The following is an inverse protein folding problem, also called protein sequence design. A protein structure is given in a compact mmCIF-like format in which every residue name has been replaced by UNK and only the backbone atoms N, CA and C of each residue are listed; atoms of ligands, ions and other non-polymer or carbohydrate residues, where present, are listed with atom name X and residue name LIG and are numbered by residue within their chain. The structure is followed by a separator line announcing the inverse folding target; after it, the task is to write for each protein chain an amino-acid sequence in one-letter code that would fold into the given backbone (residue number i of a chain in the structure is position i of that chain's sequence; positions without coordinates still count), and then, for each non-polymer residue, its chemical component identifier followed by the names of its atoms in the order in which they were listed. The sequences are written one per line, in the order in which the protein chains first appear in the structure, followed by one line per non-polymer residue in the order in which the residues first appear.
data_IF_995233240483
#
_entry.id   IF_995233240483
#
_cell.length_a   1.000
_cell.length_b   1.000
_cell.length_c   1.000
_cell.angle_alpha   90.00
_cell.angle_beta   90.00
_cell.angle_gamma   90.00
#
_symmetry.space_group_name_H-M   'P 1'
#
loop_
_entity.id
_entity.type
_entity.pdbx_description
1 polymer ?
#
# COMPACT_ATOMS: atom_id res chain seq x y z
N UNK A 1 2.41 -3.38 13.56
CA UNK A 1 1.60 -4.49 14.19
C UNK A 1 0.42 -4.54 13.32
N UNK A 2 -0.17 -5.57 13.02
CA UNK A 2 -1.84 -5.44 12.19
C UNK A 2 -2.63 -5.35 13.66
N UNK A 3 -3.77 -5.54 13.62
CA UNK A 3 -5.17 -5.10 14.31
C UNK A 3 -5.58 -6.84 14.66
N UNK A 4 -4.32 -7.32 15.42
CA UNK A 4 -5.24 -8.44 15.95
C UNK A 4 -5.06 -8.81 17.47
N UNK A 5 -5.71 -9.31 18.49
CA UNK A 5 -5.61 -9.03 20.32
C UNK A 5 -4.69 -9.74 20.30
N UNK A 6 -3.47 -10.65 19.61
CA UNK A 6 -2.29 -11.05 20.02
C UNK A 6 -1.03 -10.22 19.64
N UNK A 7 -1.26 -9.82 18.67
CA UNK A 7 -0.25 -8.29 18.73
C UNK A 7 -0.90 -7.19 19.70
N UNK A 8 -1.87 -6.44 20.46
CA UNK A 8 -1.87 -6.33 21.50
C UNK A 8 -1.25 -6.59 22.59
N UNK A 9 -1.66 -7.49 22.52
CA UNK A 9 -2.11 -8.00 24.19
C UNK A 9 -1.30 -9.02 24.29
N UNK A 10 -0.25 -9.38 23.46
CA UNK A 10 0.86 -11.06 23.73
C UNK A 10 2.18 -10.94 23.00
N UNK A 11 2.06 -10.04 22.23
CA UNK A 11 3.69 -9.62 21.52
C UNK A 11 4.22 -8.12 21.62
N UNK A 12 5.18 -8.16 21.77
CA UNK A 12 6.30 -6.88 22.18
C UNK A 12 6.14 -6.25 20.50
N UNK A 13 5.18 -4.98 20.02
CA UNK A 13 5.38 -4.57 18.98
C UNK A 13 5.99 -3.07 18.80
N UNK A 14 6.35 -2.61 17.88
CA UNK A 14 6.80 -1.28 17.83
C UNK A 14 6.57 -0.61 16.36
N UNK A 15 5.50 0.82 16.68
CA UNK A 15 5.11 1.78 15.61
C UNK A 15 6.30 2.95 15.83
N UNK A 16 6.57 3.67 15.06
CA UNK A 16 7.12 4.60 15.09
C UNK A 16 6.61 5.80 14.16
N UNK A 17 5.90 7.31 14.86
CA UNK A 17 5.65 8.15 14.47
C UNK A 17 5.79 8.72 13.29
N UNK A 18 5.37 8.82 11.68
CA UNK A 18 6.06 9.95 11.19
C UNK A 18 5.98 11.51 11.31
N UNK A 19 7.54 11.90 11.97
CA UNK A 19 7.49 13.36 12.21
C UNK A 19 7.44 14.42 10.81
N UNK A 20 8.61 14.00 10.31
CA UNK A 20 9.10 14.45 9.23
C UNK A 20 7.96 14.78 8.15
N UNK A 21 7.62 16.09 7.76
CA UNK A 21 6.31 16.94 7.19
C UNK A 21 6.59 16.66 5.73
N UNK A 22 7.85 16.21 4.87
CA UNK A 22 8.34 15.68 3.88
C UNK A 22 7.74 14.07 3.97
N UNK A 23 7.95 13.83 4.74
CA UNK A 23 7.48 11.92 4.97
C UNK A 23 6.09 12.14 4.78
N UNK A 24 5.54 13.15 5.67
CA UNK A 24 4.45 12.45 5.69
C UNK A 24 3.82 12.94 4.53
N UNK A 25 4.27 14.31 3.60
CA UNK A 25 3.22 15.29 2.63
C UNK A 25 3.37 13.41 1.40
N UNK A 26 4.33 12.93 1.18
CA UNK A 26 4.93 11.81 0.80
C UNK A 26 3.82 10.57 0.52
N UNK A 27 3.34 10.24 2.14
CA UNK A 27 2.77 9.58 2.19
C UNK A 27 1.29 9.38 2.02
N UNK A 28 0.54 11.19 1.99
CA UNK A 28 -0.49 11.31 1.71
C UNK A 28 -0.46 11.59 -0.26
N UNK A 29 0.72 11.97 -0.29
CA UNK A 29 -0.02 12.24 -2.10
C UNK A 29 0.60 11.20 -3.09
N UNK A 30 1.50 10.75 -2.56
CA UNK A 30 1.87 9.09 -3.43
C UNK A 30 1.80 7.96 -3.17
N UNK A 31 2.14 7.45 -1.84
CA UNK A 31 1.85 6.17 -1.38
C UNK A 31 -0.02 5.53 -1.52
N UNK A 32 -0.23 6.48 -0.23
CA UNK A 32 -1.76 6.21 -0.16
C UNK A 32 -2.57 6.14 -1.17
N UNK A 33 -2.91 7.19 -2.31
CA UNK A 33 -3.58 7.52 -3.61
C UNK A 33 -2.99 6.41 -4.49
N UNK A 34 -1.69 5.94 -4.55
CA UNK A 34 -0.99 4.98 -5.43
C UNK A 34 -2.08 3.41 -5.07
N UNK A 35 -2.05 3.31 -4.11
CA UNK A 35 -2.57 2.10 -3.21
C UNK A 35 -4.28 2.32 -3.81
N UNK A 36 -5.09 3.18 -3.64
CA UNK A 36 -6.05 3.32 -3.47
C UNK A 36 -6.66 3.31 -5.44
N UNK A 37 -5.78 3.66 -6.02
CA UNK A 37 -5.90 4.41 -7.55
C UNK A 37 -5.75 3.15 -8.45
N UNK A 38 -4.53 2.16 -7.71
CA UNK A 38 -4.10 1.33 -8.93
C UNK A 38 -5.01 -0.06 -8.33
N UNK A 39 -5.63 -0.31 -8.91
CA UNK A 39 -6.52 -1.68 -8.47
C UNK A 39 -5.27 -2.69 -9.30
N UNK A 40 -5.12 -2.89 -10.25
CA UNK A 40 -4.22 -3.92 -11.07
C UNK A 40 -4.94 -6.05 -9.77
N UNK A 41 -3.85 -6.15 -9.55
CA UNK A 41 -4.35 -7.58 -9.56
C UNK A 41 -4.81 -7.40 -7.89
N UNK A 42 -5.35 -6.07 -7.22
CA UNK A 42 -6.39 -6.13 -5.91
C UNK A 42 -7.17 -7.19 -5.55
N UNK A 43 -7.73 -7.38 -4.85
CA UNK A 43 -9.26 -7.84 -4.73
C UNK A 43 -9.82 -7.63 -3.30
N UNK A 44 -10.91 -6.92 -3.75
CA UNK A 44 -12.18 -6.70 -2.61
C UNK A 44 -12.65 -7.28 -1.50
N UNK A 45 -12.31 -7.88 -0.71
CA UNK A 45 -12.99 -8.45 0.78
C UNK A 45 -14.50 -8.25 0.65
N UNK A 46 -15.45 -8.93 0.45
CA UNK A 46 -16.73 -9.42 0.15
C UNK A 46 -17.28 -9.61 2.00
N UNK A 47 -19.03 -9.35 2.16
CA UNK A 47 -18.80 -9.51 3.54
C UNK A 47 -19.43 -10.80 4.17
N UNK A 48 -19.48 -12.10 2.96
CA UNK A 48 -19.68 -13.38 2.67
C UNK A 48 -17.67 -14.44 3.23
N UNK A 49 -17.13 -12.96 3.41
CA UNK A 49 -15.38 -13.50 3.15
C UNK A 49 -14.75 -13.96 1.55
N UNK A 50 -15.61 -13.82 0.74
CA UNK A 50 -15.03 -14.47 -0.73
C UNK A 50 -14.38 -12.84 -1.26
N UNK A 51 -13.36 -13.64 -2.40
CA UNK A 51 -12.01 -11.74 -2.70
C UNK A 51 -12.98 -12.08 -3.95
N UNK A 52 -13.16 -10.92 -4.74
CA UNK A 52 -13.33 -10.25 -5.74
C UNK A 52 -12.45 -9.39 -6.29
N UNK A 53 -12.08 -10.03 -7.61
CA UNK A 53 -10.90 -8.85 -8.26
C UNK A 53 -11.21 -7.40 -8.54
N UNK A 54 -10.66 -6.37 -8.08
CA UNK A 54 -10.65 -5.24 -7.72
C UNK A 54 -10.64 -4.44 -9.21
N UNK A 55 -10.26 -5.37 -10.34
CA UNK A 55 -10.14 -4.86 -11.94
C UNK A 55 -10.10 -6.11 -13.02
N UNK A 56 -11.38 -5.93 -13.21
CA UNK A 56 -11.50 -6.93 -14.43
C UNK A 56 -10.19 -7.49 -15.04
N UNK A 57 -9.32 -6.95 -15.58
CA UNK A 57 -8.33 -7.28 -16.46
C UNK A 57 -7.11 -7.68 -15.39
N UNK A 58 -7.23 -7.92 -13.94
CA UNK A 58 -6.14 -7.94 -12.99
C UNK A 58 -5.00 -7.21 -13.08
N UNK A 59 -3.96 -8.30 -12.87
CA UNK A 59 -2.27 -8.29 -12.83
C UNK A 59 -1.91 -7.21 -14.86
N UNK A 60 -2.74 -7.22 -15.63
CA UNK A 60 -2.80 -6.42 -16.87
C UNK A 60 -3.07 -4.81 -16.51
N UNK A 61 -3.81 -4.89 -15.11
CA UNK A 61 -4.40 -2.64 -15.35
C UNK A 61 -2.83 -2.70 -14.96
N UNK A 62 -2.79 -1.45 -14.52
CA UNK A 62 -1.46 -0.67 -13.36
C UNK A 62 -1.75 -0.96 -12.24
N UNK A 63 -0.87 -1.52 -11.65
CA UNK A 63 -0.54 -2.42 -10.34
C UNK A 63 0.27 -0.97 -9.31
N UNK A 64 0.19 -1.40 -8.46
CA UNK A 64 1.03 -0.56 -7.29
C UNK A 64 2.29 -0.46 -7.63
N UNK A 65 2.46 -2.06 -7.67
CA UNK A 65 4.00 -2.39 -7.32
C UNK A 65 4.46 -2.11 -8.31
N UNK A 66 4.36 -2.07 -10.13
CA UNK A 66 5.03 -1.39 -10.74
C UNK A 66 5.12 0.14 -10.93
N UNK A 67 3.99 1.03 -10.16
CA UNK A 67 4.34 2.22 -9.94
C UNK A 67 4.90 2.60 -8.83
N UNK A 68 5.50 1.80 -7.95
CA UNK A 68 6.44 2.13 -7.16
C UNK A 68 7.98 1.84 -7.89
N UNK A 69 8.05 0.97 -8.09
CA UNK A 69 9.41 0.16 -9.34
C UNK A 69 9.80 1.56 -10.26
N UNK A 70 9.13 2.21 -11.00
CA UNK A 70 9.04 3.34 -11.61
C UNK A 70 9.35 4.60 -11.07
N UNK A 71 9.00 4.86 -9.70
CA UNK A 71 9.49 6.04 -9.24
C UNK A 71 10.47 5.83 -8.50
N UNK A 72 11.13 4.42 -8.06
CA UNK A 72 12.17 4.12 -7.47
C UNK A 72 13.64 4.56 -8.68
N UNK A 73 13.14 3.79 -9.98
CA UNK A 73 14.33 4.37 -10.88
C UNK A 73 14.68 5.85 -11.22
N UNK A 74 13.52 6.42 -11.17
CA UNK A 74 13.45 7.61 -11.71
C UNK A 74 13.90 8.30 -10.01
N UNK A 75 14.06 7.65 -8.97
CA UNK A 75 14.98 8.43 -8.09
C UNK A 75 16.25 8.34 -8.32
N UNK A 76 16.56 6.87 -8.47
CA UNK A 76 18.23 6.47 -8.83
C UNK A 76 18.81 7.22 -9.74
N UNK A 77 18.06 7.59 -10.96
CA UNK A 77 18.35 8.07 -12.09
C UNK A 77 18.87 9.62 -11.62
N UNK A 78 18.01 10.32 -11.22
CA UNK A 78 18.22 11.57 -10.79
C UNK A 78 19.34 11.81 -9.57
N UNK A 79 20.18 10.78 -9.08
CA UNK A 79 21.11 11.16 -8.15
C UNK A 79 22.59 10.59 -9.04
#
# INVERSE_FOLDING_TARGET
ADWMQRNFLRRVECVFPLINPACIKRFETEIIPLYLNQTGDATLLQPDGSHQAASPEGRKAPCVQDAFMALAEKITAKE
#
